data_IF_521358063360
#
_entry.id   IF_521358063360
#
_cell.length_a   1.000
_cell.length_b   1.000
_cell.length_c   1.000
_cell.angle_alpha   90.00
_cell.angle_beta   90.00
_cell.angle_gamma   90.00
#
_symmetry.space_group_name_H-M   'P 1'
#
loop_
_entity.id
_entity.type
_entity.pdbx_description
1 polymer ?
#
# COMPACT_ATOMS: atom_id res chain seq x y z
N UNK A 1 -9.12 1.61 1.79
CA UNK A 1 -8.98 2.68 2.92
C UNK A 1 -10.06 4.08 3.07
N UNK A 2 -10.88 4.66 2.02
CA UNK A 2 -11.30 4.84 1.76
C UNK A 2 -13.08 4.66 3.51
N UNK A 3 -13.27 3.70 2.91
CA UNK A 3 -14.42 2.89 3.67
C UNK A 3 -13.93 2.93 4.73
N UNK A 4 -12.54 2.59 5.73
CA UNK A 4 -11.92 2.64 6.86
C UNK A 4 -12.07 4.04 7.54
N UNK A 5 -12.17 5.00 6.82
CA UNK A 5 -11.81 6.57 7.13
C UNK A 5 -13.75 6.89 7.04
N UNK A 6 -14.84 6.41 6.39
CA UNK A 6 -15.88 6.45 6.49
C UNK A 6 -16.40 5.81 7.65
N UNK A 7 -15.89 4.64 7.86
CA UNK A 7 -16.45 3.59 9.27
C UNK A 7 -15.65 4.52 10.68
N UNK A 8 -15.07 4.94 10.44
CA UNK A 8 -14.10 6.04 11.68
C UNK A 8 -15.09 7.23 12.10
N UNK A 9 -15.91 7.93 11.06
CA UNK A 9 -16.68 9.11 10.83
C UNK A 9 -17.92 8.80 11.57
N UNK A 10 -18.23 7.06 11.68
CA UNK A 10 -19.69 7.10 11.84
C UNK A 10 -19.61 6.10 12.92
N UNK A 11 -18.40 5.78 13.70
CA UNK A 11 -18.21 4.93 15.02
C UNK A 11 -18.20 6.15 16.23
N UNK A 12 -19.18 5.97 17.14
CA UNK A 12 -19.71 6.64 17.71
C UNK A 12 -19.03 6.75 19.61
N UNK A 13 -18.27 4.69 19.45
CA UNK A 13 -17.83 4.74 20.63
C UNK A 13 -16.22 4.47 20.93
N UNK A 14 -16.08 5.29 19.94
CA UNK A 14 -14.25 5.95 19.85
C UNK A 14 -13.79 5.58 18.48
N UNK A 15 -12.31 6.30 17.82
CA UNK A 15 -11.83 5.99 16.70
C UNK A 15 -11.59 4.57 16.53
N UNK A 16 -12.01 3.67 15.62
CA UNK A 16 -11.57 2.61 14.64
C UNK A 16 -10.41 2.53 14.56
N UNK A 17 -9.95 3.66 13.57
CA UNK A 17 -8.40 3.31 13.64
C UNK A 17 -7.74 4.00 14.61
N UNK A 18 -7.75 4.35 15.76
CA UNK A 18 -7.36 4.25 17.57
C UNK A 18 -6.99 3.30 18.27
N UNK A 19 -7.56 2.30 18.01
CA UNK A 19 -7.83 1.10 18.56
C UNK A 19 -7.32 -0.11 17.76
N UNK A 20 -6.69 0.26 16.25
CA UNK A 20 -5.81 -0.40 15.75
C UNK A 20 -4.49 -0.09 16.19
N UNK A 21 -3.68 -0.94 16.19
CA UNK A 21 -2.04 -0.63 16.61
C UNK A 21 -1.53 -0.14 15.83
N UNK A 22 -0.58 1.04 16.36
CA UNK A 22 -0.15 2.11 15.43
C UNK A 22 0.92 1.40 14.08
N UNK A 23 1.41 -0.03 13.96
CA UNK A 23 2.13 -0.82 13.31
C UNK A 23 1.25 -0.73 11.68
N UNK A 24 -0.13 -1.05 11.64
CA UNK A 24 -0.94 -0.94 11.07
C UNK A 24 -0.98 0.38 10.28
N UNK A 25 -0.44 1.58 10.49
CA UNK A 25 -0.46 2.65 9.54
C UNK A 25 0.58 2.72 8.62
N UNK A 26 1.65 1.87 8.87
CA UNK A 26 2.82 1.61 7.81
C UNK A 26 2.14 0.61 6.87
N UNK A 27 1.54 -0.72 7.24
CA UNK A 27 1.08 -1.51 6.07
C UNK A 27 0.29 -0.49 5.00
N UNK A 28 -0.63 -0.15 5.94
CA UNK A 28 -1.62 0.95 5.40
C UNK A 28 -0.99 2.19 4.14
N UNK A 29 0.26 2.18 4.80
CA UNK A 29 0.59 3.39 3.77
C UNK A 29 1.40 2.34 2.11
N UNK A 30 1.98 1.51 2.56
CA UNK A 30 2.75 0.50 1.70
C UNK A 30 1.81 0.05 0.79
N UNK A 31 0.46 -0.26 1.10
CA UNK A 31 -0.97 -0.56 0.34
C UNK A 31 -1.25 0.73 -0.24
N UNK A 32 -1.04 1.76 0.33
CA UNK A 32 -1.43 3.02 -0.70
C UNK A 32 -0.63 3.76 -1.88
N UNK A 33 0.48 3.24 -1.53
CA UNK A 33 1.77 3.43 -2.58
C UNK A 33 1.86 2.65 -3.26
N UNK A 34 1.66 1.58 -3.06
CA UNK A 34 1.56 0.55 -4.41
C UNK A 34 0.34 0.57 -5.36
N UNK A 35 -0.77 0.94 -4.81
CA UNK A 35 -2.16 1.02 -5.46
C UNK A 35 -1.65 2.34 -6.28
N UNK A 36 -0.97 3.74 -5.55
CA UNK A 36 -0.51 4.73 -6.48
C UNK A 36 -0.06 4.39 -7.61
N UNK A 37 0.96 3.61 -7.55
CA UNK A 37 2.43 2.81 -8.18
C UNK A 37 0.91 2.61 -9.28
N UNK A 38 0.84 1.43 -9.54
CA UNK A 38 -0.33 1.18 -10.04
C UNK A 38 -1.10 1.66 -11.46
N UNK A 39 -1.40 3.09 -10.17
CA UNK A 39 -2.52 3.81 -10.70
C UNK A 39 -1.55 4.79 -12.18
N UNK A 40 -0.68 5.05 -11.60
CA UNK A 40 0.44 5.96 -12.23
C UNK A 40 0.89 4.95 -13.50
N UNK A 41 1.16 3.84 -13.15
CA UNK A 41 1.59 2.72 -14.15
C UNK A 41 0.58 2.46 -15.17
N UNK A 42 -0.61 2.10 -15.05
CA UNK A 42 -1.50 2.28 -15.81
C UNK A 42 -2.08 3.38 -16.65
N UNK A 43 -1.99 4.91 -16.02
CA UNK A 43 -2.26 5.97 -16.75
C UNK A 43 -0.84 6.65 -17.75
N UNK A 44 0.25 6.16 -17.33
CA UNK A 44 1.33 6.69 -18.13
C UNK A 44 1.48 5.87 -19.50
N UNK A 45 0.66 4.57 -19.37
CA UNK A 45 0.67 3.41 -20.53
C UNK A 45 2.60 3.55 -20.56
N UNK A 46 3.09 2.83 -20.06
CA UNK A 46 4.66 2.97 -20.07
C UNK A 46 4.67 1.56 -20.71
N UNK A 47 5.07 1.52 -22.13
CA UNK A 47 5.29 0.36 -23.01
C UNK A 47 6.60 -0.34 -23.31
N UNK A 48 7.58 0.22 -22.13
CA UNK A 48 8.61 -0.17 -21.92
C UNK A 48 8.84 -1.60 -21.33
N UNK A 49 9.58 -2.70 -22.28
CA UNK A 49 9.35 -3.81 -21.58
C UNK A 49 10.43 -4.33 -21.01
N UNK A 50 10.94 -4.81 -20.17
CA UNK A 50 12.03 -5.45 -19.63
C UNK A 50 11.34 -6.84 -19.27
N UNK A 51 12.70 -7.98 -20.19
CA UNK A 51 12.40 -9.20 -20.49
C UNK A 51 11.25 -9.56 -20.12
N UNK A 52 10.27 -9.00 -21.04
CA UNK A 52 8.57 -9.50 -20.98
C UNK A 52 7.63 -9.29 -20.13
N UNK A 53 8.36 -8.09 -19.22
CA UNK A 53 7.90 -7.80 -18.06
C UNK A 53 7.47 -5.81 -18.05
N UNK A 54 6.74 -5.75 -17.83
CA UNK A 54 6.62 -3.85 -17.46
C UNK A 54 7.18 -3.09 -16.86
N UNK A 55 8.22 -2.09 -17.44
CA UNK A 55 8.99 -1.13 -15.78
C UNK A 55 8.35 -1.53 -14.61
N UNK A 56 7.04 -0.69 -14.96
CA UNK A 56 6.27 -0.42 -13.32
C UNK A 56 5.96 -1.42 -13.02
N UNK A 57 5.37 -2.41 -14.06
CA UNK A 57 4.96 -4.03 -12.67
C UNK A 57 6.58 -4.44 -12.25
N UNK A 58 7.46 -4.33 -13.03
CA UNK A 58 8.97 -4.51 -11.97
C UNK A 58 9.08 -3.75 -10.84
N UNK A 59 8.78 -1.97 -11.19
CA UNK A 59 8.93 -1.20 -9.88
C UNK A 59 8.00 -1.79 -8.32
N UNK A 60 6.60 -2.05 -8.78
CA UNK A 60 5.39 -2.75 -8.39
C UNK A 60 6.21 -3.81 -7.38
N UNK A 61 6.48 -4.75 -8.08
CA UNK A 61 7.12 -6.22 -7.11
C UNK A 61 8.11 -5.97 -6.27
N UNK A 62 9.36 -4.99 -6.83
CA UNK A 62 10.33 -4.05 -5.79
C UNK A 62 9.94 -3.80 -4.50
N UNK A 63 9.25 -2.74 -4.88
CA UNK A 63 8.57 -2.08 -3.73
C UNK A 63 7.49 -2.74 -2.78
N UNK A 64 6.59 -3.49 -3.25
CA UNK A 64 6.05 -4.67 -2.68
C UNK A 64 7.39 -5.53 -1.40
N UNK A 65 8.09 -6.38 -2.39
CA UNK A 65 9.13 -6.75 -1.53
C UNK A 65 9.76 -5.88 -0.31
N UNK A 66 10.44 -4.84 -0.71
CA UNK A 66 11.26 -3.95 0.27
C UNK A 66 10.19 -3.79 1.36
N UNK A 67 8.78 -3.91 0.47
CA UNK A 67 7.85 -3.29 2.41
C UNK A 67 7.46 -4.49 2.81
N UNK A 68 7.35 -5.49 2.34
CA UNK A 68 7.44 -6.70 2.93
C UNK A 68 8.58 -7.05 4.05
N UNK A 69 9.64 -6.47 3.58
CA UNK A 69 10.95 -6.80 4.30
C UNK A 69 11.10 -5.91 5.19
N UNK A 70 10.51 -4.57 5.02
CA UNK A 70 10.29 -3.48 5.93
C UNK A 70 9.72 -4.06 7.61
N UNK A 71 8.33 -4.12 6.81
CA UNK A 71 7.41 -4.86 7.98
C UNK A 71 7.58 -6.02 8.89
N UNK A 72 8.29 -7.04 8.17
CA UNK A 72 9.53 -8.34 8.41
C UNK A 72 10.18 -7.73 9.37
N UNK A 73 11.34 -6.60 9.56
CA UNK A 73 12.39 -6.16 10.40
C UNK A 73 11.47 -5.33 11.64
N UNK A 74 10.13 -4.77 11.49
CA UNK A 74 9.34 -3.82 12.01
C UNK A 74 9.28 -4.94 13.21
N UNK A 75 8.92 -6.19 13.12
CA UNK A 75 8.03 -7.48 13.49
C UNK A 75 6.48 -7.19 13.53
N UNK A 76 5.87 -6.62 12.63
CA UNK A 76 4.97 -6.70 11.88
C UNK A 76 4.16 -7.62 11.13
N UNK A 77 4.15 -8.85 11.60
CA UNK A 77 4.27 -9.63 10.61
C UNK A 77 3.30 -10.99 11.19
#
# INVERSE_FOLDING_TARGET
MLGLGIADFFLLDGRFLGAIDENFVIVGLIGLLLTNMALVGNLARVERKFLFIEIDAVAIIVVYLLGMFLLFVRGIG
#
